data_IF_467631501223
#
_entry.id   IF_467631501223
#
_cell.length_a   1.000
_cell.length_b   1.000
_cell.length_c   1.000
_cell.angle_alpha   90.00
_cell.angle_beta   90.00
_cell.angle_gamma   90.00
#
_symmetry.space_group_name_H-M   'P 1'
#
loop_
_entity.id
_entity.type
_entity.pdbx_description
1 polymer ?
#
# COMPACT_ATOMS: atom_id res chain seq x y z
N UNK A 1 10.39 0.60 -9.05
CA UNK A 1 9.04 -0.65 -8.93
C UNK A 1 9.72 -1.78 -8.99
N UNK A 2 9.61 -2.39 -7.60
CA UNK A 2 9.82 -4.30 -7.71
C UNK A 2 9.03 -4.55 -6.68
N UNK A 3 8.01 -3.63 -6.00
CA UNK A 3 7.10 -4.30 -4.96
C UNK A 3 5.86 -4.71 -5.51
N UNK A 4 5.60 -4.61 -6.25
CA UNK A 4 3.75 -5.16 -6.97
C UNK A 4 4.34 -6.41 -7.26
N UNK A 5 5.07 -6.97 -7.91
CA UNK A 5 5.27 -8.14 -8.41
C UNK A 5 5.56 -9.33 -7.67
N UNK A 6 6.00 -9.35 -6.07
CA UNK A 6 6.13 -9.99 -4.84
C UNK A 6 4.63 -10.67 -4.32
N UNK A 7 3.59 -9.34 -4.60
CA UNK A 7 2.54 -9.47 -3.93
C UNK A 7 1.26 -10.04 -4.44
N UNK A 8 1.61 -10.28 -6.00
CA UNK A 8 0.21 -10.96 -6.50
C UNK A 8 0.63 -12.34 -6.94
N UNK A 9 1.85 -13.15 -6.30
CA UNK A 9 1.88 -14.48 -6.71
C UNK A 9 1.36 -15.43 -5.71
N UNK A 10 1.07 -14.87 -4.60
CA UNK A 10 0.80 -15.55 -3.24
C UNK A 10 -0.79 -15.62 -3.18
N UNK A 11 -1.69 -14.42 -3.08
CA UNK A 11 -2.92 -13.89 -2.97
C UNK A 11 -3.93 -14.30 -4.44
N UNK A 12 -4.87 -14.92 -4.10
CA UNK A 12 -5.63 -15.51 -5.29
C UNK A 12 -6.24 -13.68 -5.52
N UNK A 13 -6.87 -13.75 -6.70
CA UNK A 13 -7.60 -11.91 -7.07
C UNK A 13 -9.23 -12.58 -6.11
N UNK A 14 -9.38 -10.93 -5.97
CA UNK A 14 -11.31 -11.12 -4.55
C UNK A 14 -12.14 -11.66 -5.65
N UNK A 15 -11.70 -11.77 -6.94
CA UNK A 15 -12.87 -12.21 -7.81
C UNK A 15 -12.68 -13.72 -7.95
N UNK A 16 -11.87 -14.48 -7.60
CA UNK A 16 -12.17 -16.13 -7.66
C UNK A 16 -13.28 -16.24 -6.95
N UNK A 17 -14.36 -16.45 -7.31
CA UNK A 17 -15.39 -17.42 -7.12
C UNK A 17 -15.25 -18.23 -5.69
N UNK A 18 -16.23 -18.39 -4.52
CA UNK A 18 -16.10 -19.26 -3.49
C UNK A 18 -15.58 -20.92 -3.78
N UNK A 19 -16.40 -21.48 -4.87
CA UNK A 19 -16.04 -22.40 -5.07
C UNK A 19 -14.59 -22.96 -6.36
N UNK A 20 -13.70 -21.76 -6.72
CA UNK A 20 -12.35 -22.05 -7.24
C UNK A 20 -11.56 -22.41 -6.00
N UNK A 21 -11.93 -21.52 -4.80
CA UNK A 21 -10.84 -21.42 -3.91
C UNK A 21 -10.84 -22.73 -2.93
N UNK A 22 -12.09 -23.19 -2.89
CA UNK A 22 -12.02 -24.68 -2.34
C UNK A 22 -11.63 -25.47 -2.96
N UNK A 23 -11.98 -25.58 -4.67
CA UNK A 23 -11.35 -26.62 -4.93
C UNK A 23 -9.87 -26.76 -5.22
N UNK A 24 -9.31 -25.79 -4.93
CA UNK A 24 -8.02 -25.20 -4.98
C UNK A 24 -7.48 -25.55 -3.51
N UNK A 25 -8.17 -25.50 -2.18
CA UNK A 25 -7.99 -26.38 -1.20
C UNK A 25 -8.14 -27.60 -1.03
N UNK A 26 -8.90 -28.36 -1.64
CA UNK A 26 -9.01 -29.46 -1.74
C UNK A 26 -7.94 -30.73 -2.92
N UNK A 27 -7.29 -29.26 -3.72
CA UNK A 27 -6.64 -30.39 -4.58
C UNK A 27 -4.96 -30.03 -4.01
N UNK A 28 -4.88 -29.02 -3.37
CA UNK A 28 -3.70 -28.90 -2.18
C UNK A 28 -3.42 -30.37 -0.97
N UNK A 29 -4.91 -30.28 -0.82
CA UNK A 29 -4.72 -31.44 0.90
C UNK A 29 -4.26 -32.89 -0.25
N UNK A 30 -5.13 -32.99 -0.95
CA UNK A 30 -5.06 -34.27 -1.37
C UNK A 30 -3.81 -34.54 -2.61
N UNK A 31 -2.82 -33.64 -2.96
CA UNK A 31 -1.36 -33.34 -2.98
C UNK A 31 -0.44 -33.82 -1.95
N UNK A 32 -0.91 -33.72 -0.69
CA UNK A 32 -0.08 -33.18 0.05
C UNK A 32 -0.44 -34.70 0.41
N UNK A 33 -1.35 -35.11 0.53
CA UNK A 33 -1.80 -37.21 0.89
C UNK A 33 -0.96 -37.95 0.02
N UNK A 34 -1.24 -37.56 -1.48
CA UNK A 34 -0.58 -38.39 -2.47
C UNK A 34 1.53 -38.00 -2.10
N UNK A 35 1.59 -37.01 -1.82
CA UNK A 35 3.23 -37.18 -1.93
C UNK A 35 3.67 -37.97 -0.45
N UNK A 36 2.94 -37.99 0.28
CA UNK A 36 2.89 -39.23 1.53
C UNK A 36 3.43 -40.58 1.01
N UNK A 37 2.14 -40.72 0.08
CA UNK A 37 2.55 -42.37 -0.47
C UNK A 37 4.20 -42.43 -1.09
N UNK A 38 4.52 -41.53 -1.63
CA UNK A 38 5.76 -41.15 -2.58
C UNK A 38 6.93 -40.96 -1.57
N UNK A 39 6.38 -40.49 -0.54
CA UNK A 39 7.66 -40.48 0.24
C UNK A 39 8.11 -41.51 1.32
N UNK A 40 9.96 -42.34 1.60
CA UNK A 40 9.63 -43.43 2.36
C UNK A 40 8.92 -42.77 3.72
N UNK A 41 8.48 -44.58 4.20
CA UNK A 41 7.77 -44.50 5.45
C UNK A 41 8.95 -44.41 6.70
N UNK A 42 9.97 -44.74 6.30
CA UNK A 42 10.85 -43.85 7.50
C UNK A 42 11.51 -43.29 7.62
N UNK A 43 11.44 -42.13 6.46
CA UNK A 43 11.35 -40.78 7.15
C UNK A 43 10.66 -39.33 7.67
N UNK A 44 8.98 -40.03 7.72
CA UNK A 44 7.63 -39.32 8.37
C UNK A 44 7.35 -39.78 9.18
N UNK A 45 7.92 -41.10 10.07
CA UNK A 45 7.52 -41.85 10.94
C UNK A 45 7.43 -40.72 12.20
N UNK A 46 8.08 -39.96 12.49
CA UNK A 46 7.89 -38.84 13.32
C UNK A 46 7.57 -37.60 13.37
N UNK A 47 6.92 -37.31 12.26
CA UNK A 47 6.58 -36.47 11.45
C UNK A 47 4.77 -36.31 10.75
N UNK A 48 4.04 -37.67 10.63
CA UNK A 48 3.38 -37.39 9.72
C UNK A 48 2.69 -36.41 9.34
N UNK A 49 2.21 -35.52 9.92
CA UNK A 49 1.13 -34.28 9.48
C UNK A 49 1.81 -33.25 9.26
N UNK A 50 3.19 -33.15 8.86
CA UNK A 50 4.12 -32.42 8.22
C UNK A 50 3.75 -31.37 6.49
N UNK A 51 3.09 -32.65 5.96
CA UNK A 51 2.86 -32.61 4.60
C UNK A 51 1.49 -31.62 4.71
N UNK A 52 0.65 -32.21 5.51
CA UNK A 52 -0.16 -31.43 5.45
C UNK A 52 -0.62 -30.09 6.09
N UNK A 53 0.16 -29.79 6.81
CA UNK A 53 0.83 -28.22 7.32
C UNK A 53 0.93 -27.70 6.42
N UNK A 54 1.78 -27.64 5.56
CA UNK A 54 2.11 -26.54 4.34
C UNK A 54 0.83 -26.90 3.23
N UNK A 55 -0.16 -28.13 3.04
CA UNK A 55 -1.14 -27.83 2.41
C UNK A 55 -2.20 -27.28 2.86
N UNK A 56 -2.43 -26.70 4.20
CA UNK A 56 -3.29 -26.09 5.16
C UNK A 56 -2.59 -24.60 4.64
N UNK A 57 -1.23 -24.07 4.77
CA UNK A 57 -0.74 -22.84 5.08
C UNK A 57 -1.34 -22.54 3.64
N UNK A 58 -0.82 -23.18 2.50
CA UNK A 58 -0.74 -22.73 1.06
C UNK A 58 -2.12 -22.55 0.53
N UNK A 59 -3.04 -23.01 1.33
CA UNK A 59 -4.66 -23.17 1.43
C UNK A 59 -5.31 -21.65 1.91
N UNK A 60 -4.83 -21.50 3.43
CA UNK A 60 -5.29 -20.48 3.55
C UNK A 60 -4.65 -18.88 2.94
N UNK A 61 -3.43 -19.14 2.13
CA UNK A 61 -2.43 -17.73 1.92
C UNK A 61 -3.25 -18.05 0.62
N UNK A 62 -3.71 -18.78 0.05
CA UNK A 62 -4.34 -18.19 -1.82
C UNK A 62 -6.09 -18.36 -1.29
N UNK A 63 -6.96 -18.55 -0.16
CA UNK A 63 -8.31 -18.61 -0.58
C UNK A 63 -8.70 -17.30 1.03
N UNK A 64 -7.60 -17.20 1.86
CA UNK A 64 -8.31 -16.70 3.56
C UNK A 64 -8.66 -17.82 4.28
N UNK A 65 -8.89 -17.02 5.50
CA UNK A 65 -9.68 -17.76 6.54
C UNK A 65 -9.86 -19.14 6.29
N UNK A 66 -11.10 -18.74 6.08
CA UNK A 66 -12.06 -19.85 5.43
C UNK A 66 -11.63 -20.76 4.84
N UNK A 67 -10.96 -21.05 3.97
CA UNK A 67 -10.50 -21.91 3.29
C UNK A 67 -9.30 -22.66 3.82
N UNK A 68 -8.61 -22.51 4.77
CA UNK A 68 -7.85 -22.85 5.64
C UNK A 68 -8.40 -23.75 7.15
N UNK A 69 -9.63 -22.79 7.47
CA UNK A 69 -10.06 -23.80 8.00
C UNK A 69 -10.88 -24.98 7.74
N UNK A 70 -11.26 -24.65 6.29
CA UNK A 70 -11.62 -25.68 5.46
C UNK A 70 -10.29 -27.17 5.50
N UNK A 71 -9.36 -27.04 4.58
CA UNK A 71 -8.38 -27.41 4.62
C UNK A 71 -7.74 -28.33 6.30
N UNK A 72 -7.89 -27.53 7.10
CA UNK A 72 -7.82 -28.27 8.57
C UNK A 72 -8.62 -29.35 8.40
N UNK A 73 -9.61 -29.45 8.34
CA UNK A 73 -10.77 -30.44 8.85
C UNK A 73 -10.56 -31.44 8.00
N UNK A 74 -10.63 -31.22 6.14
CA UNK A 74 -10.38 -31.99 5.75
C UNK A 74 -8.64 -32.51 5.43
N UNK A 75 -8.13 -32.19 5.87
CA UNK A 75 -6.93 -33.34 6.46
C UNK A 75 -6.99 -33.58 7.97
N UNK A 76 -7.44 -33.28 8.98
CA UNK A 76 -7.71 -34.03 9.79
C UNK A 76 -8.75 -35.19 9.66
N UNK A 77 -9.81 -35.02 8.62
CA UNK A 77 -10.48 -36.56 8.57
C UNK A 77 -9.82 -37.51 7.65
N UNK A 78 -8.53 -37.18 6.82
CA UNK A 78 -7.83 -37.80 6.06
C UNK A 78 -6.96 -38.73 6.75
N UNK A 79 -6.25 -37.78 7.00
CA UNK A 79 -5.36 -38.28 8.81
C UNK A 79 -6.10 -39.42 9.50
N UNK A 80 -6.93 -39.05 9.94
CA UNK A 80 -7.86 -40.01 11.20
C UNK A 80 -7.86 -41.26 10.36
N UNK A 81 -8.47 -40.85 9.06
CA UNK A 81 -9.05 -42.46 8.39
C UNK A 81 -7.31 -43.36 7.78
N UNK A 82 -6.24 -42.16 7.30
CA UNK A 82 -5.13 -43.22 6.33
C UNK A 82 -4.31 -43.52 7.52
N UNK A 83 -3.63 -42.67 8.50
CA UNK A 83 -2.70 -42.58 9.57
C UNK A 83 -3.54 -43.65 10.67
N UNK A 84 -4.57 -43.36 11.66
CA UNK A 84 -4.58 -44.00 12.61
C UNK A 84 -5.09 -45.77 12.26
N UNK A 85 -4.45 -46.85 11.79
CA UNK A 85 -5.11 -48.26 11.82
C UNK A 85 -5.82 -48.56 12.81
N UNK A 86 -7.12 -49.05 12.69
CA UNK A 86 -8.36 -49.60 12.84
C UNK A 86 -7.33 -50.36 14.06
N UNK A 87 -7.98 -49.99 15.30
CA UNK A 87 -7.88 -50.69 16.34
C UNK A 87 -8.39 -52.07 16.68
N UNK A 88 -8.15 -53.08 15.80
CA UNK A 88 -8.68 -54.47 16.20
C UNK A 88 -7.88 -55.15 17.16
N UNK A 89 -8.39 -55.32 18.18
CA UNK A 89 -8.06 -55.71 19.58
C UNK A 89 -7.28 -55.45 20.62
N UNK A 90 -7.41 -54.62 22.02
CA UNK A 90 -6.82 -54.69 23.16
C UNK A 90 -5.52 -55.11 23.16
N UNK A 91 -4.78 -53.61 23.65
CA UNK A 91 -3.19 -53.10 24.49
C UNK A 91 -2.40 -53.12 23.88
N UNK A 92 -2.36 -51.90 23.36
CA UNK A 92 -1.54 -50.58 24.01
C UNK A 92 -2.14 -48.97 23.82
N UNK A 93 -1.77 -48.30 24.90
CA UNK A 93 -2.21 -47.16 24.80
C UNK A 93 -1.40 -46.13 24.32
N UNK A 94 -1.18 -45.73 22.70
CA UNK A 94 -0.72 -44.89 21.85
C UNK A 94 -1.80 -43.90 22.11
N UNK A 95 -1.97 -43.29 23.41
CA UNK A 95 -2.64 -41.83 23.14
C UNK A 95 -1.92 -40.43 22.80
N UNK A 96 -0.20 -41.11 22.45
CA UNK A 96 0.53 -40.10 21.92
C UNK A 96 -0.04 -39.52 20.39
N UNK A 97 -1.07 -40.47 19.60
CA UNK A 97 -1.35 -40.45 18.33
C UNK A 97 -2.27 -39.24 18.06
N UNK A 98 -3.51 -39.62 18.96
CA UNK A 98 -4.73 -38.77 19.54
C UNK A 98 -4.14 -37.17 19.93
N UNK A 99 -3.22 -37.43 20.55
CA UNK A 99 -2.41 -35.81 21.34
C UNK A 99 -1.58 -34.81 20.10
N UNK A 100 -0.76 -35.73 19.12
CA UNK A 100 -0.45 -35.26 17.86
C UNK A 100 -1.41 -34.80 16.93
N UNK A 101 -2.86 -35.30 16.73
CA UNK A 101 -3.58 -35.00 16.14
C UNK A 101 -4.00 -33.54 16.41
N UNK A 102 -4.47 -33.84 17.98
CA UNK A 102 -4.94 -32.51 18.77
C UNK A 102 -4.22 -31.30 18.57
N UNK A 103 -2.77 -31.50 18.84
CA UNK A 103 -1.95 -30.22 18.70
C UNK A 103 -1.69 -29.89 17.20
N UNK A 104 -2.06 -30.58 16.20
CA UNK A 104 -2.13 -30.06 14.46
C UNK A 104 -2.98 -29.35 14.22
N UNK A 105 -4.13 -30.12 14.91
CA UNK A 105 -5.55 -28.92 14.63
C UNK A 105 -5.86 -27.81 15.23
N UNK A 106 -4.75 -27.67 16.49
CA UNK A 106 -4.85 -26.45 17.16
C UNK A 106 -3.63 -25.46 16.03
N UNK A 107 -2.74 -26.02 15.96
CA UNK A 107 -1.81 -25.59 15.15
C UNK A 107 -2.07 -25.00 14.09
N UNK A 108 -2.84 -25.56 13.15
CA UNK A 108 -3.99 -25.21 11.87
C UNK A 108 -4.88 -24.14 11.74
N UNK A 109 -5.45 -24.31 13.23
CA UNK A 109 -6.14 -23.64 13.37
C UNK A 109 -6.02 -21.91 13.55
N UNK A 110 -4.51 -21.92 14.47
CA UNK A 110 -3.90 -20.90 14.93
C UNK A 110 -3.06 -20.60 13.70
N UNK A 111 -2.82 -21.04 12.83
CA UNK A 111 -2.03 -20.42 11.47
C UNK A 111 -3.28 -19.87 10.47
N UNK A 112 -4.39 -20.54 10.20
CA UNK A 112 -5.83 -20.08 9.97
C UNK A 112 -6.00 -18.83 10.10
N UNK A 113 -5.83 -18.54 11.40
CA UNK A 113 -6.14 -17.45 12.12
C UNK A 113 -5.17 -16.16 12.05
N UNK A 114 -4.12 -16.40 11.77
CA UNK A 114 -2.79 -15.28 11.94
C UNK A 114 -3.22 -15.19 9.83
N UNK A 115 -3.17 -16.10 9.13
CA UNK A 115 -3.36 -15.71 7.62
C UNK A 115 -4.47 -15.08 7.62
N UNK A 116 -5.67 -15.39 7.79
CA UNK A 116 -6.53 -14.09 7.87
C UNK A 116 -6.72 -12.92 8.41
N UNK A 117 -5.88 -12.79 9.47
CA UNK A 117 -5.51 -11.29 10.30
C UNK A 117 -4.59 -10.41 9.53
N UNK A 118 -3.29 -11.61 9.11
CA UNK A 118 -2.46 -10.51 8.32
C UNK A 118 -3.01 -10.35 6.49
N UNK A 119 -4.22 -11.22 6.20
CA UNK A 119 -5.18 -10.62 5.10
C UNK A 119 -6.05 -9.35 4.96
N UNK A 120 -6.49 -9.46 6.52
CA UNK A 120 -7.22 -8.02 7.12
C UNK A 120 -6.59 -6.97 7.15
N UNK A 121 -5.12 -7.48 7.78
CA UNK A 121 -4.48 -6.18 8.03
C UNK A 121 -3.50 -5.53 6.68
N UNK A 122 -3.13 -6.06 5.51
CA UNK A 122 -2.53 -6.02 4.06
C UNK A 122 -4.04 -5.57 3.24
N UNK A 123 -5.27 -5.75 3.56
CA UNK A 123 -6.18 -5.00 2.95
C UNK A 123 -6.76 -3.59 3.27
N UNK A 124 -6.82 -3.31 4.43
CA UNK A 124 -6.87 -2.24 4.95
C UNK A 124 -5.71 -1.24 4.96
N UNK A 125 -4.41 -1.56 4.94
CA UNK A 125 -3.06 -0.36 4.22
C UNK A 125 -3.56 -0.52 2.91
N UNK A 126 -3.98 -1.24 1.94
CA UNK A 126 -4.26 -0.92 0.93
C UNK A 126 -5.00 -0.45 0.60
N UNK A 127 -6.43 0.27 1.05
CA UNK A 127 -7.31 1.26 1.05
C UNK A 127 -7.10 2.25 1.73
N UNK A 128 -6.22 2.18 3.21
CA UNK A 128 -5.81 3.56 3.20
C UNK A 128 -4.87 4.11 2.31
N UNK A 129 -4.56 3.46 1.92
CA UNK A 129 -3.26 4.28 0.87
C UNK A 129 -3.63 4.67 -0.46
N UNK A 130 -4.84 3.94 -0.94
CA UNK A 130 -5.58 4.33 -2.25
C UNK A 130 -6.77 5.63 -1.87
N UNK A 131 -7.11 5.62 -0.11
CA UNK A 131 -8.10 7.05 0.31
C UNK A 131 -6.94 8.11 0.03
N UNK A 132 -5.87 8.15 0.75
CA UNK A 132 -4.62 9.27 0.75
C UNK A 132 -3.96 9.18 -0.51
N UNK A 133 -3.67 8.69 -1.74
CA UNK A 133 -3.50 8.66 -3.00
C UNK A 133 -4.87 9.54 -4.14
N UNK A 134 -6.39 9.17 -3.20
CA UNK A 134 -7.17 9.65 -4.12
C UNK A 134 -7.47 11.33 -3.70
N UNK A 135 -7.13 11.21 -2.65
CA UNK A 135 -7.31 12.75 -1.94
C UNK A 135 -6.44 13.88 -2.43
N UNK A 136 -5.41 13.42 -2.58
CA UNK A 136 -3.95 13.80 -3.10
C UNK A 136 -4.45 14.28 -4.61
N UNK A 137 -4.96 13.14 -5.81
CA UNK A 137 -4.69 13.52 -6.99
C UNK A 137 -6.12 14.60 -6.94
N UNK A 138 -6.94 14.38 -6.24
CA UNK A 138 -8.27 15.12 -6.03
C UNK A 138 -7.84 16.80 -5.53
N UNK A 139 -7.12 16.93 -5.09
CA UNK A 139 -6.52 18.39 -4.42
C UNK A 139 -5.36 18.89 -5.48
N UNK A 140 -4.24 17.77 -5.97
CA UNK A 140 -3.69 18.38 -7.09
C UNK A 140 -4.50 19.07 -8.33
N UNK A 141 -5.61 17.78 -8.64
CA UNK A 141 -6.94 18.35 -9.92
C UNK A 141 -7.20 19.65 -9.61
N UNK A 142 -7.97 19.91 -8.01
CA UNK A 142 -8.47 20.92 -8.01
C UNK A 142 -7.44 22.36 -8.02
N UNK A 143 -6.16 22.26 -7.35
CA UNK A 143 -5.20 23.13 -7.48
C UNK A 143 -4.84 23.75 -9.07
N UNK A 144 -3.97 22.91 -10.23
CA UNK A 144 -4.14 23.13 -10.97
C UNK A 144 -5.38 23.31 -12.41
N UNK A 145 -6.37 23.42 -11.88
CA UNK A 145 -7.69 24.00 -12.45
C UNK A 145 -8.47 25.01 -12.11
N UNK A 146 -7.52 25.66 -10.90
CA UNK A 146 -8.33 26.89 -10.55
C UNK A 146 -7.73 28.05 -11.20
N UNK A 147 -8.98 28.98 -11.32
CA UNK A 147 -8.82 30.01 -11.60
C UNK A 147 -7.84 31.35 -11.07
N UNK A 148 -7.74 30.91 -9.55
CA UNK A 148 -6.68 31.59 -9.08
C UNK A 148 -5.12 31.29 -9.64
N UNK A 149 -4.21 32.28 -9.58
CA UNK A 149 -2.65 32.15 -9.87
C UNK A 149 -2.10 31.75 -8.37
N UNK A 150 -1.66 30.25 -8.28
CA UNK A 150 -1.55 29.55 -7.01
C UNK A 150 0.15 29.00 -7.18
N UNK A 151 0.92 29.29 -6.22
CA UNK A 151 2.06 28.65 -5.94
C UNK A 151 2.92 28.65 -4.90
N UNK A 152 3.74 27.27 -4.98
CA UNK A 152 4.34 27.02 -3.51
C UNK A 152 5.51 27.29 -3.49
N UNK A 153 5.86 27.95 -2.81
CA UNK A 153 7.04 27.95 -2.40
C UNK A 153 8.17 26.84 -1.62
N UNK A 154 9.13 26.49 -1.53
CA UNK A 154 10.26 25.67 -0.44
C UNK A 154 10.96 25.95 0.02
N UNK A 155 11.37 26.25 1.15
CA UNK A 155 12.78 26.74 1.82
C UNK A 155 12.95 28.23 1.94
N UNK A 156 14.01 28.41 2.43
CA UNK A 156 14.33 30.06 1.98
C UNK A 156 14.95 30.86 0.85
N UNK A 157 15.38 29.57 0.02
CA UNK A 157 15.76 30.17 -1.51
C UNK A 157 14.66 30.25 -2.18
N UNK A 158 13.01 29.79 -1.58
CA UNK A 158 11.95 30.21 -2.43
C UNK A 158 12.34 29.02 -3.71
N UNK A 159 12.16 27.98 -3.81
CA UNK A 159 12.07 26.94 -4.90
C UNK A 159 10.75 26.79 -5.14
N UNK A 160 10.77 27.23 -6.53
CA UNK A 160 9.07 26.75 -6.89
C UNK A 160 8.79 25.18 -6.99
N UNK A 161 7.97 24.41 -5.73
CA UNK A 161 7.70 23.27 -5.78
C UNK A 161 6.53 23.10 -6.35
N UNK A 162 6.04 23.85 -6.42
CA UNK A 162 4.43 23.13 -7.31
C UNK A 162 3.96 25.17 -7.91
N UNK A 163 3.66 24.84 -9.25
CA UNK A 163 2.48 26.39 -9.80
C UNK A 163 1.42 25.63 -10.49
N UNK A 164 0.11 26.21 -10.49
CA UNK A 164 -1.35 25.99 -11.32
C UNK A 164 -0.84 26.65 -12.70
N UNK A 165 -2.12 26.25 -13.63
CA UNK A 165 -1.83 26.44 -14.52
C UNK A 165 -2.29 28.32 -14.64
N UNK A 166 -2.44 29.04 -14.35
CA UNK A 166 -3.11 30.04 -13.88
C UNK A 166 -1.75 31.17 -13.37
N UNK A 167 -1.06 30.76 -12.44
CA UNK A 167 0.25 31.13 -12.25
C UNK A 167 1.54 31.22 -12.98
N UNK A 168 1.60 29.24 -13.81
CA UNK A 168 2.38 29.19 -15.15
C UNK A 168 1.94 30.39 -16.55
N UNK A 169 0.93 30.70 -16.70
CA UNK A 169 0.55 31.89 -17.26
C UNK A 169 0.99 33.31 -17.07
N UNK A 170 1.26 33.69 -16.28
CA UNK A 170 1.68 34.97 -15.68
C UNK A 170 3.19 34.89 -16.24
N UNK A 171 3.71 33.98 -16.04
CA UNK A 171 5.47 33.60 -16.39
C UNK A 171 5.61 32.88 -17.47
N UNK A 172 4.32 32.82 -18.69
CA UNK A 172 4.22 32.28 -19.82
C UNK A 172 6.14 31.98 -20.45
N UNK A 173 6.51 30.90 -20.84
CA UNK A 173 7.72 30.47 -21.19
C UNK A 173 8.71 30.62 -20.47
N UNK A 174 8.87 30.20 -19.30
CA UNK A 174 9.99 30.26 -18.30
C UNK A 174 9.67 28.59 -18.01
N UNK A 175 10.87 27.89 -17.35
CA UNK A 175 10.79 26.69 -16.44
C UNK A 175 10.47 27.22 -14.77
N UNK A 176 9.38 26.71 -14.26
CA UNK A 176 9.52 27.69 -12.95
C UNK A 176 9.47 26.06 -11.85
N UNK A 177 8.85 24.84 -12.40
CA UNK A 177 8.98 23.79 -11.04
C UNK A 177 10.78 23.63 -10.89
N UNK A 178 10.92 23.66 -9.59
CA UNK A 178 12.52 23.25 -8.84
C UNK A 178 13.76 24.05 -9.24
N UNK A 179 13.21 25.02 -9.98
CA UNK A 179 13.79 26.34 -9.63
C UNK A 179 13.71 27.69 -8.76
N UNK A 180 14.64 28.02 -7.87
CA UNK A 180 14.66 29.32 -7.23
C UNK A 180 13.40 30.64 -8.15
N UNK A 181 12.63 31.11 -7.24
CA UNK A 181 11.60 31.98 -7.97
C UNK A 181 12.69 33.16 -8.28
N UNK A 182 13.35 33.40 -7.87
CA UNK A 182 13.98 34.95 -7.95
C UNK A 182 15.05 34.29 -9.45
N UNK A 183 15.34 33.53 -9.55
CA UNK A 183 16.71 33.01 -10.77
C UNK A 183 15.64 32.89 -11.74
N UNK A 184 14.19 32.24 -11.90
CA UNK A 184 13.79 32.56 -12.93
C UNK A 184 12.70 33.63 -13.24
N UNK A 185 12.34 34.87 -12.15
CA UNK A 185 11.87 36.10 -12.54
C UNK A 185 13.28 36.86 -11.60
N UNK A 186 14.40 37.51 -12.02
CA UNK A 186 14.89 38.42 -11.67
C UNK A 186 14.56 39.72 -11.45
N UNK A 187 13.33 40.26 -12.33
CA UNK A 187 13.07 41.29 -12.18
C UNK A 187 12.21 41.43 -10.66
N UNK A 188 11.81 40.43 -10.24
CA UNK A 188 11.24 40.29 -8.88
C UNK A 188 11.83 40.76 -7.75
N UNK A 189 12.96 40.78 -8.03
CA UNK A 189 13.74 41.03 -6.66
C UNK A 189 14.04 42.75 -6.23
N UNK A 190 14.45 42.92 -7.57
CA UNK A 190 14.03 44.58 -7.03
C UNK A 190 13.23 45.12 -6.58
N UNK A 191 12.04 44.24 -6.50
CA UNK A 191 10.66 45.16 -6.42
C UNK A 191 9.92 44.22 -4.94
N UNK A 192 8.60 44.79 -4.42
CA UNK A 192 8.49 44.27 -2.97
C UNK A 192 8.27 43.01 -2.56
N UNK A 193 8.13 41.81 -3.77
CA UNK A 193 8.18 40.55 -3.35
C UNK A 193 9.14 40.09 -2.88
N UNK A 194 10.20 40.02 -2.88
CA UNK A 194 11.44 39.00 -1.95
C UNK A 194 11.53 39.35 -0.57
N UNK A 195 11.72 41.65 -0.45
CA UNK A 195 11.07 41.21 1.48
C UNK A 195 9.96 40.76 1.59
N UNK A 196 9.06 41.15 1.12
CA UNK A 196 7.49 40.47 1.78
C UNK A 196 7.13 38.51 1.36
N UNK A 197 7.74 38.24 0.87
CA UNK A 197 8.04 36.88 0.91
C UNK A 197 9.15 35.91 1.95
N UNK A 198 9.96 37.06 1.85
CA UNK A 198 11.06 36.78 3.73
C UNK A 198 10.36 37.43 4.61
N UNK A 199 9.84 38.29 4.48
CA UNK A 199 8.96 38.42 6.03
C UNK A 199 7.86 37.72 6.70
N UNK A 200 7.36 36.83 5.15
CA UNK A 200 6.43 36.23 5.51
C UNK A 200 7.01 34.57 6.10
N UNK A 201 7.95 33.98 5.07
CA UNK A 201 8.79 33.01 6.33
C UNK A 201 9.40 33.31 7.21
N UNK A 202 9.87 34.32 8.15
CA UNK A 202 10.36 34.72 9.09
C UNK A 202 9.36 34.82 10.46
N UNK A 203 8.04 35.23 9.98
CA UNK A 203 7.57 35.68 11.18
C UNK A 203 6.65 34.64 10.77
N UNK A 204 5.65 34.27 10.19
CA UNK A 204 4.48 33.14 9.84
C UNK A 204 3.65 34.10 9.85
N UNK A 205 3.37 35.10 9.69
CA UNK A 205 2.23 36.11 10.00
C UNK A 205 1.92 36.07 8.37
N UNK A 206 0.56 36.14 7.80
CA UNK A 206 0.22 36.24 6.34
C UNK A 206 0.36 37.74 6.19
N UNK A 207 0.26 37.80 4.80
CA UNK A 207 0.66 39.28 3.91
C UNK A 207 -0.50 39.18 2.85
N UNK A 208 -0.86 40.56 2.49
CA UNK A 208 -1.83 40.34 1.82
C UNK A 208 -1.16 42.10 1.12
N UNK A 209 -1.08 42.12 -0.56
CA UNK A 209 -1.19 42.89 -1.67
C UNK A 209 -2.75 43.25 -2.05
N UNK A 210 -2.86 44.24 -2.53
CA UNK A 210 -4.09 44.80 -3.28
C UNK A 210 -3.75 45.67 -4.12
N UNK A 211 -3.78 45.34 -5.72
CA UNK A 211 -3.72 46.54 -6.78
C UNK A 211 -2.24 46.77 -6.25
N UNK A 212 -1.36 45.76 -6.61
CA UNK A 212 0.43 45.97 -6.24
C UNK A 212 1.01 45.66 -7.68
N UNK A 213 1.74 46.97 -8.25
CA UNK A 213 2.23 46.98 -9.18
C UNK A 213 3.52 46.06 -9.04
N UNK A 214 3.55 44.74 -10.45
CA UNK A 214 4.54 44.13 -10.79
C UNK A 214 4.89 44.36 -12.08
N UNK A 215 6.06 44.48 -12.43
CA UNK A 215 6.93 44.82 -13.11
C UNK A 215 7.40 43.60 -13.95
N UNK A 216 6.76 42.41 -15.16
CA UNK A 216 7.40 41.79 -15.00
C UNK A 216 8.16 41.53 -16.71
N UNK A 217 9.21 41.06 -16.70
CA UNK A 217 9.20 40.57 -18.08
C UNK A 217 8.50 39.97 -19.21
N UNK A 218 8.31 40.28 -20.43
CA UNK A 218 7.74 39.60 -21.63
C UNK A 218 9.16 38.62 -22.26
N UNK A 219 8.40 37.97 -23.06
CA UNK A 219 9.10 37.06 -24.05
C UNK A 219 10.50 37.99 -24.44
N UNK A 220 9.66 39.14 -25.08
CA UNK A 220 11.41 39.89 -25.35
C UNK A 220 12.27 40.41 -24.12
N UNK A 221 12.01 40.39 -22.86
CA UNK A 221 12.77 40.89 -21.88
C UNK A 221 12.19 42.82 -21.52
N UNK A 222 11.05 43.04 -22.26
CA UNK A 222 10.81 44.46 -21.94
C UNK A 222 9.64 44.00 -20.94
N UNK A 223 9.70 45.06 -19.75
CA UNK A 223 8.96 45.10 -18.33
C UNK A 223 7.54 45.60 -18.57
N UNK A 224 6.62 44.55 -18.49
CA UNK A 224 5.58 45.37 -18.41
C UNK A 224 4.58 45.50 -17.05
N UNK A 225 4.15 46.72 -16.62
CA UNK A 225 3.11 46.76 -16.07
C UNK A 225 1.88 45.87 -15.59
N UNK A 226 1.87 45.24 -14.43
CA UNK A 226 0.56 44.73 -14.11
C UNK A 226 0.74 44.88 -12.53
N UNK A 227 -1.10 44.43 -12.27
CA UNK A 227 -1.64 44.62 -10.95
C UNK A 227 -1.99 43.39 -10.26
N UNK A 228 -1.76 43.46 -9.23
CA UNK A 228 -2.25 42.23 -8.81
C UNK A 228 -2.86 42.30 -6.83
N UNK A 229 -3.93 41.43 -7.21
CA UNK A 229 -4.36 41.26 -5.66
C UNK A 229 -3.52 39.73 -5.19
N UNK A 230 -2.72 39.56 -4.16
CA UNK A 230 -2.00 38.22 -3.48
C UNK A 230 -2.59 38.07 -2.09
N UNK A 231 -2.15 37.13 -1.60
CA UNK A 231 -1.83 36.81 -0.25
C UNK A 231 -0.84 35.83 -0.10
N UNK A 232 0.36 35.62 0.68
CA UNK A 232 1.20 34.80 1.29
C UNK A 232 0.92 34.49 2.61
N UNK A 233 0.99 33.35 2.53
CA UNK A 233 0.69 32.42 3.79
C UNK A 233 1.80 31.47 3.91
N UNK A 234 2.61 31.15 5.07
CA UNK A 234 3.23 30.31 5.79
C UNK A 234 2.37 29.09 5.86
N UNK A 235 2.91 27.97 5.20
CA UNK A 235 2.41 26.46 5.73
C UNK A 235 3.61 25.77 6.23
N UNK A 236 2.91 25.28 7.33
CA UNK A 236 4.04 24.29 8.41
C UNK A 236 3.56 22.77 7.86
N UNK A 237 5.01 22.11 7.37
CA UNK A 237 4.32 21.04 7.29
C UNK A 237 4.27 19.76 8.13
#
# INVERSE_FOLDING_TARGET
MPSQLATSIFVAPASAGHFKRLAIATLTVLAALGARYIIPPSLLTQIPFLLFFTAVVASGVYGGFWTGVYATFLSAALSYYFFIPPVHFWLKDDWHQYVKMFLYVVDCLSMAALCGSLHKLMLNLKVAERSSASDRKLFESLFDISPAAMVLFKGPDFIIERANSAYREIFRGRELIGRSFFEVAPEMRSQVFEQQLRQVLTTGEPLFGRAVLAKIANAEGILEDRYYDYSYHQVLD
#
